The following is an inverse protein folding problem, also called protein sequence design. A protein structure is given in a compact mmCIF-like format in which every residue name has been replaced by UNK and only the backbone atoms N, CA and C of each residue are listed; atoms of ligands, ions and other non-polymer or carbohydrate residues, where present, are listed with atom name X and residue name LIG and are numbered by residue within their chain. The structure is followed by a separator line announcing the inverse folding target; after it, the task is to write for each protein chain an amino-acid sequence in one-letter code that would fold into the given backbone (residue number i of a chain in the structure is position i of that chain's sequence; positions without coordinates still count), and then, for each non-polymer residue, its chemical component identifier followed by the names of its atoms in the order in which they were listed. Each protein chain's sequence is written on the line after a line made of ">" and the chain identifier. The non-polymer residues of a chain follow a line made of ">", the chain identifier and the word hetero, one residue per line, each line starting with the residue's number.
data_IF_706244178102
#
_entry.id   IF_706244178102
#
_cell.length_a   1.000
_cell.length_b   1.000
_cell.length_c   1.000
_cell.angle_alpha   90.00
_cell.angle_beta   90.00
_cell.angle_gamma   90.00
#
_symmetry.space_group_name_H-M   'P 1'
#
loop_
_entity.id
_entity.type
_entity.pdbx_description
1 polymer ?
#
# COMPACT_ATOMS: atom_id res chain seq x y z
N UNK A 1 2.78 -10.33 -1.58
CA UNK A 1 2.43 -8.74 -0.99
C UNK A 1 3.02 -8.47 0.61
N UNK A 2 3.84 -7.44 0.46
CA UNK A 2 4.25 -7.09 1.45
C UNK A 2 3.71 -6.97 2.55
N UNK A 3 3.17 -6.64 3.98
CA UNK A 3 2.05 -5.64 4.84
C UNK A 3 1.99 -4.76 4.06
N UNK A 4 3.49 -4.10 4.31
CA UNK A 4 3.53 -2.40 3.77
C UNK A 4 2.64 -1.78 2.51
N UNK A 5 2.81 -2.37 1.44
CA UNK A 5 1.69 -2.48 0.41
C UNK A 5 0.42 -2.81 0.92
N UNK A 6 0.34 -3.85 1.53
CA UNK A 6 -1.27 -3.87 2.16
C UNK A 6 -1.54 -2.99 3.00
N UNK A 7 -1.15 -1.90 3.88
CA UNK A 7 -1.10 -1.24 4.44
C UNK A 7 -1.52 0.65 3.70
N UNK A 8 -0.43 0.41 2.64
CA UNK A 8 -0.86 1.14 1.40
C UNK A 8 -2.60 1.06 0.75
N UNK A 9 -2.95 0.04 0.54
CA UNK A 9 -3.73 0.17 -0.37
C UNK A 9 -5.29 -0.14 0.63
N UNK A 10 -5.20 -0.79 2.22
CA UNK A 10 -6.12 -0.18 3.13
C UNK A 10 -6.22 1.02 3.44
N UNK A 11 -5.01 2.18 3.29
CA UNK A 11 -5.51 3.33 3.75
C UNK A 11 -5.87 4.01 1.79
N UNK A 12 -5.58 3.58 1.12
CA UNK A 12 -6.15 3.94 -0.28
C UNK A 12 -7.51 3.53 -0.70
N UNK A 13 -8.37 2.64 0.09
CA UNK A 13 -9.55 2.03 -0.10
C UNK A 13 -10.14 2.90 0.98
N UNK A 14 -9.65 3.71 1.59
CA UNK A 14 -10.49 4.41 3.18
C UNK A 14 -11.02 5.24 2.56
N UNK A 15 -12.07 6.14 3.75
CA UNK A 15 -12.49 7.36 3.55
C UNK A 15 -11.24 7.97 3.07
N UNK A 16 -11.08 9.46 2.31
CA UNK A 16 -9.86 10.14 2.16
C UNK A 16 -8.75 9.67 2.62
N UNK A 17 -8.15 8.78 2.06
CA UNK A 17 -7.13 7.86 2.36
C UNK A 17 -6.39 8.03 3.44
N UNK A 18 -7.67 7.80 4.74
CA UNK A 18 -7.34 7.76 6.39
C UNK A 18 -7.58 6.86 6.82
N UNK A 19 -7.39 6.19 7.64
CA UNK A 19 -7.83 5.10 9.04
C UNK A 19 -7.10 4.56 10.26
N UNK A 20 -7.70 4.88 11.09
CA UNK A 20 -7.33 4.51 12.65
C UNK A 20 -6.18 3.50 12.41
N UNK A 21 -5.51 3.12 13.17
CA UNK A 21 -4.75 2.08 13.35
C UNK A 21 -4.93 0.91 13.69
N UNK A 22 -6.35 0.81 14.56
CA UNK A 22 -6.92 -0.25 14.86
C UNK A 22 -7.72 -1.00 13.90
N UNK A 23 -8.13 -0.06 12.95
CA UNK A 23 -9.06 -0.19 11.88
C UNK A 23 -7.77 -1.24 10.48
N UNK A 24 -6.72 -0.40 10.66
CA UNK A 24 -5.92 -1.21 9.72
C UNK A 24 -5.77 -2.54 10.13
N UNK A 25 -5.07 -2.56 11.09
CA UNK A 25 -4.91 -3.92 11.80
C UNK A 25 -5.96 -5.16 11.91
N UNK A 26 -7.11 -4.70 12.27
CA UNK A 26 -8.24 -5.42 11.85
C UNK A 26 -8.27 -5.96 9.95
N UNK A 27 -8.42 -5.18 9.13
CA UNK A 27 -8.27 -5.72 8.06
C UNK A 27 -6.59 -6.21 7.34
N UNK A 28 -5.98 -6.04 8.00
CA UNK A 28 -4.27 -6.65 7.60
C UNK A 28 -4.78 -8.18 8.59
N UNK A 29 -5.34 -8.27 9.44
CA UNK A 29 -5.32 -9.60 10.06
C UNK A 29 -6.33 -10.70 9.39
N UNK A 30 -7.01 -10.22 8.69
CA UNK A 30 -7.98 -10.70 7.70
C UNK A 30 -7.11 -10.71 6.70
N UNK A 31 -6.64 -10.13 6.00
CA UNK A 31 -5.72 -10.44 4.71
C UNK A 31 -4.79 -11.28 5.09
N UNK A 32 -4.01 -11.20 6.16
CA UNK A 32 -3.08 -12.26 6.52
C UNK A 32 -3.19 -14.01 6.79
N UNK A 33 -4.71 -13.47 7.03
CA UNK A 33 -5.29 -15.02 7.79
C UNK A 33 -5.92 -15.57 6.35
N UNK A 34 -5.94 -15.19 5.10
CA UNK A 34 -6.66 -15.45 3.93
C UNK A 34 -5.59 -16.11 3.20
N UNK A 35 -5.73 -17.97 3.30
CA UNK A 35 -4.69 -18.29 3.16
C UNK A 35 -4.26 -18.90 1.71
N UNK A 36 -5.08 -18.73 0.77
CA UNK A 36 -4.91 -19.87 -0.77
C UNK A 36 -5.18 -19.11 -1.99
N UNK A 37 -4.76 -17.69 -2.10
CA UNK A 37 -5.23 -17.30 -3.62
C UNK A 37 -4.81 -16.16 -3.87
N UNK A 38 -4.55 -15.23 -2.99
CA UNK A 38 -4.45 -14.02 -3.20
C UNK A 38 -2.60 -13.48 -3.29
N UNK A 39 -1.75 -14.34 -2.58
CA UNK A 39 -0.33 -14.20 -2.14
C UNK A 39 0.53 -14.94 -4.02
N UNK A 40 0.06 -15.72 -4.88
CA UNK A 40 0.51 -16.22 -5.55
C UNK A 40 0.27 -14.94 -6.87
N UNK A 41 -0.73 -14.69 -7.50
CA UNK A 41 -1.07 -13.90 -7.94
C UNK A 41 -0.08 -12.38 -7.93
N UNK A 42 -0.04 -11.76 -6.74
CA UNK A 42 1.04 -10.89 -6.45
C UNK A 42 2.21 -11.09 -6.13
N UNK A 43 2.88 -12.52 -5.80
CA UNK A 43 4.46 -13.01 -6.16
C UNK A 43 4.52 -12.85 -7.48
N UNK A 44 4.24 -12.78 -8.81
CA UNK A 44 4.73 -12.58 -10.12
C UNK A 44 4.53 -10.67 -10.42
N UNK A 45 3.63 -10.28 -9.40
CA UNK A 45 4.15 -8.40 -9.10
C UNK A 45 4.44 -7.96 -8.25
N UNK A 46 5.86 -8.22 -7.81
CA UNK A 46 6.41 -7.34 -6.92
C UNK A 46 7.43 -6.77 -7.61
N UNK A 47 7.59 -5.78 -8.01
CA UNK A 47 8.38 -5.39 -8.41
C UNK A 47 9.65 -4.87 -7.74
N UNK A 48 11.30 -4.71 -8.01
CA UNK A 48 12.18 -5.24 -7.56
C UNK A 48 12.35 -3.78 -5.90
N UNK A 49 11.38 -3.12 -6.06
CA UNK A 49 10.95 -1.79 -5.05
C UNK A 49 10.16 -2.12 -4.16
N UNK A 50 10.33 -2.84 -3.31
CA UNK A 50 9.67 -3.02 -1.94
C UNK A 50 9.75 -1.73 -1.16
N UNK A 51 9.22 -1.05 -0.64
CA UNK A 51 9.50 0.24 0.27
C UNK A 51 10.29 -0.76 1.53
N UNK A 52 11.47 0.48 1.60
CA UNK A 52 12.30 0.16 2.70
C UNK A 52 11.18 -0.02 4.28
N UNK A 53 10.74 1.13 4.48
CA UNK A 53 9.76 1.82 5.42
C UNK A 53 8.54 2.81 5.14
N UNK A 54 7.24 2.42 4.71
CA UNK A 54 6.34 3.24 4.53
C UNK A 54 6.31 4.53 4.99
N UNK A 55 6.70 4.92 6.24
CA UNK A 55 6.81 6.52 6.91
C UNK A 55 8.23 7.42 6.56
N UNK A 56 9.58 6.49 6.33
CA UNK A 56 11.07 6.80 5.61
C UNK A 56 10.86 7.01 4.56
N UNK A 57 9.82 6.27 3.18
CA UNK A 57 9.98 6.56 2.16
C UNK A 57 8.18 7.71 1.43
N UNK A 58 8.31 8.12 2.88
CA UNK A 58 7.28 9.11 2.40
C UNK A 58 5.90 8.90 2.13
N UNK A 59 5.57 7.60 1.94
CA UNK A 59 4.58 7.13 2.00
C UNK A 59 2.96 6.69 2.24
N UNK A 60 3.15 7.07 3.61
CA UNK A 60 2.53 7.38 5.00
C UNK A 60 2.69 8.25 5.46
N UNK A 61 1.68 9.31 6.23
CA UNK A 61 1.89 10.42 7.30
C UNK A 61 0.51 9.93 8.15
N UNK A 62 0.77 10.61 9.48
CA UNK A 62 0.54 10.67 11.09
C UNK A 62 -0.85 11.61 11.11
N UNK A 63 -1.43 12.56 10.42
CA UNK A 63 -2.11 13.75 10.34
C UNK A 63 -2.84 14.00 11.67
N UNK A 64 -3.15 12.50 12.90
CA UNK A 64 -3.42 12.63 14.03
C UNK A 64 -2.90 11.32 15.20
N UNK A 65 -2.80 11.41 16.18
CA UNK A 65 -2.37 10.01 16.79
C UNK A 65 -3.23 8.97 17.01
N UNK A 66 -2.57 7.88 16.39
CA UNK A 66 -3.67 6.49 16.03
C UNK A 66 -4.34 6.34 14.84
N UNK A 67 -3.86 7.29 13.89
CA UNK A 67 -4.24 7.79 12.53
C UNK A 67 -3.13 7.66 11.31
N UNK A 68 -3.77 7.07 10.54
CA UNK A 68 -2.45 6.84 9.44
C UNK A 68 -2.96 7.09 7.72
N UNK A 69 -2.19 8.27 6.86
CA UNK A 69 -2.88 8.70 5.84
C UNK A 69 -2.12 8.52 4.43
N UNK A 70 -2.39 7.81 3.54
CA UNK A 70 -1.89 7.16 2.37
C UNK A 70 -1.28 9.27 1.82
N UNK A 71 -0.26 9.14 1.64
CA UNK A 71 0.38 10.44 0.61
C UNK A 71 0.32 10.25 -0.98
N UNK A 72 0.67 11.25 -1.20
CA UNK A 72 0.76 11.30 -2.88
C UNK A 72 1.01 10.23 -3.42
N UNK A 73 2.55 10.27 -3.01
CA UNK A 73 3.55 9.65 -2.94
C UNK A 73 3.29 8.17 -2.77
N UNK A 74 2.67 7.71 -1.87
CA UNK A 74 1.86 6.50 -1.45
C UNK A 74 1.04 5.92 -3.06
N UNK A 75 -0.13 7.12 -3.08
CA UNK A 75 -0.96 6.68 -4.09
C UNK A 75 0.02 6.35 -5.59
N UNK A 76 0.95 7.16 -6.06
CA UNK A 76 1.84 6.91 -7.29
C UNK A 76 2.69 5.95 -6.64
N UNK A 77 3.35 5.39 -5.92
CA UNK A 77 3.76 3.95 -5.79
C UNK A 77 2.56 3.02 -5.93
N UNK A 78 1.85 2.90 -5.41
CA UNK A 78 0.46 1.90 -5.72
C UNK A 78 0.29 1.97 -7.12
N UNK A 79 -0.16 2.94 -7.81
CA UNK A 79 -0.37 2.97 -9.57
C UNK A 79 0.80 2.68 -10.36
N UNK A 80 1.94 2.59 -9.28
CA UNK A 80 3.28 2.10 -10.23
C UNK A 80 3.40 0.79 -10.36
N UNK A 81 2.94 0.01 -9.17
CA UNK A 81 2.47 -1.63 -9.20
C UNK A 81 1.38 -2.40 -9.54
N UNK A 82 0.57 -2.09 -9.80
CA UNK A 82 -0.90 -2.04 -9.95
C UNK A 82 -1.00 -1.88 -12.02
N UNK A 83 -0.48 -0.99 -12.47
CA UNK A 83 -0.08 -1.16 -14.11
C UNK A 83 1.50 -0.46 -14.26
N UNK A 84 2.05 -1.28 -13.87
CA UNK A 84 3.36 -1.18 -14.67
C UNK A 84 4.25 -0.97 -15.97
N UNK A 85 2.96 -0.66 -17.09
CA UNK A 85 3.22 0.10 -18.01
C UNK A 85 2.90 1.05 -18.28
N UNK A 86 1.81 1.75 -17.20
CA UNK A 86 1.64 3.12 -17.75
C UNK A 86 2.61 3.75 -17.46
N UNK A 87 3.93 3.63 -16.64
CA UNK A 87 5.05 4.53 -16.40
C UNK A 87 6.35 4.73 -17.03
N UNK A 88 6.42 4.09 -17.98
CA UNK A 88 7.46 4.55 -19.08
C UNK A 88 7.17 5.25 -20.33
N UNK A 89 5.95 5.79 -19.99
CA UNK A 89 5.11 6.90 -21.14
C UNK A 89 5.50 8.03 -20.53
N UNK A 90 5.38 8.37 -19.50
CA UNK A 90 5.23 9.71 -18.76
C UNK A 90 6.82 10.02 -18.60
N UNK A 91 8.06 9.10 -19.15
CA UNK A 91 9.57 9.51 -18.63
C UNK A 91 10.08 10.26 -20.21
N UNK A 92 9.63 9.44 -20.92
CA UNK A 92 9.80 10.73 -22.13
C UNK A 92 9.24 11.94 -22.49
#
# INVERSE_FOLDING_TARGET
>A
MSWQVAVLKILAASENGEAPVASITRDLSILVSAKDGWSDRLRRSIPSNRPRDIFSDGLVTRPARGRWRISPAGRDYLRSIENPFDYEEAAE
#
